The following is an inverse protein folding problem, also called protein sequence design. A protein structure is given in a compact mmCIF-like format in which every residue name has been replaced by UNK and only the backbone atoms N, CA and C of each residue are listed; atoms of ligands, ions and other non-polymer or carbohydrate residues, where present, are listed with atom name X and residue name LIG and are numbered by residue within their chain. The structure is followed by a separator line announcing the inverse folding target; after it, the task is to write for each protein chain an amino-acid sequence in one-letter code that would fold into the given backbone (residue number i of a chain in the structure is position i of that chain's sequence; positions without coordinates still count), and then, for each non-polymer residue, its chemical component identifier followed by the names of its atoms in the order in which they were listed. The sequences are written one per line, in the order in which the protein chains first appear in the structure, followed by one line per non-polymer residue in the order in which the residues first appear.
data_IF_493562321860
#
_entry.id   IF_493562321860
#
_cell.length_a   1.000
_cell.length_b   1.000
_cell.length_c   1.000
_cell.angle_alpha   90.00
_cell.angle_beta   90.00
_cell.angle_gamma   90.00
#
_symmetry.space_group_name_H-M   'P 1'
#
loop_
_entity.id
_entity.type
_entity.pdbx_description
1 polymer ?
#
# COMPACT_ATOMS: atom_id res chain seq x y z
N UNK A 1 -7.71 -1.03 12.76
CA UNK A 1 -6.98 -0.78 10.92
C UNK A 1 -8.21 -1.22 10.62
N UNK A 2 -8.62 -2.42 11.11
CA UNK A 2 -9.95 -3.48 11.17
C UNK A 2 -11.71 -2.47 10.55
N UNK A 3 -11.92 -1.80 12.20
CA UNK A 3 -12.66 -1.25 12.11
C UNK A 3 -12.55 0.13 11.64
N UNK A 4 -11.79 0.92 11.10
CA UNK A 4 -11.78 1.93 9.84
C UNK A 4 -12.19 1.49 9.04
N UNK A 5 -11.59 0.03 8.04
CA UNK A 5 -12.24 -0.01 6.64
C UNK A 5 -13.51 -0.30 6.62
N UNK A 6 -13.94 -1.32 7.88
CA UNK A 6 -15.34 -1.06 8.06
C UNK A 6 -16.67 -0.49 8.18
N UNK A 7 -15.65 0.63 9.27
CA UNK A 7 -16.88 1.91 9.16
C UNK A 7 -16.32 2.74 8.26
N UNK A 8 -15.68 2.55 7.20
CA UNK A 8 -15.39 3.62 6.16
C UNK A 8 -16.48 2.90 4.97
N UNK A 9 -16.31 1.22 4.39
CA UNK A 9 -17.17 0.80 3.38
C UNK A 9 -18.52 0.25 4.19
N UNK A 10 -19.12 0.79 5.35
CA UNK A 10 -20.29 0.42 5.87
C UNK A 10 -20.92 1.78 4.79
N UNK A 11 -20.36 2.76 4.37
CA UNK A 11 -21.31 3.93 3.96
C UNK A 11 -21.64 3.60 2.56
N UNK A 12 -20.77 2.63 1.70
CA UNK A 12 -21.33 2.01 0.51
C UNK A 12 -22.50 1.55 0.61
N UNK A 13 -23.35 1.83 -0.52
CA UNK A 13 -24.89 1.13 -0.85
C UNK A 13 -25.00 -0.19 -0.85
N UNK A 14 -25.70 -0.96 -1.51
CA UNK A 14 -26.05 -2.07 -2.24
C UNK A 14 -25.11 -2.25 -3.26
N UNK A 15 -25.12 -1.06 -4.69
CA UNK A 15 -24.29 -0.96 -5.69
C UNK A 15 -23.59 0.41 -5.66
N UNK A 16 -22.83 0.49 -6.92
CA UNK A 16 -22.43 1.98 -7.56
C UNK A 16 -21.15 1.62 -7.97
N UNK A 17 -20.73 2.79 -8.92
CA UNK A 17 -19.52 3.41 -9.49
C UNK A 17 -18.47 4.58 -9.08
N UNK A 18 -17.46 3.86 -8.72
CA UNK A 18 -16.61 4.79 -7.92
C UNK A 18 -15.08 4.85 -8.15
N UNK A 19 -14.30 5.95 -7.82
CA UNK A 19 -13.08 5.71 -8.34
C UNK A 19 -12.34 5.20 -7.34
N UNK A 20 -11.99 4.08 -6.91
CA UNK A 20 -11.28 3.65 -6.37
C UNK A 20 -9.91 4.03 -5.77
N UNK A 21 -8.95 4.33 -6.51
CA UNK A 21 -7.61 5.33 -5.82
C UNK A 21 -8.38 6.46 -5.11
N UNK A 22 -9.16 7.07 -5.08
CA UNK A 22 -9.75 7.64 -4.24
C UNK A 22 -10.09 7.53 -3.14
N UNK A 23 -11.11 6.45 -2.92
CA UNK A 23 -11.41 5.74 -2.00
C UNK A 23 -10.56 5.15 -0.85
N UNK A 24 -9.46 4.08 -1.52
CA UNK A 24 -8.04 3.72 -0.78
C UNK A 24 -7.31 4.87 -0.40
N UNK A 25 -7.53 6.04 -0.69
CA UNK A 25 -6.45 6.99 -0.54
C UNK A 25 -7.34 7.50 0.54
N UNK A 26 -8.31 7.36 0.84
CA UNK A 26 -9.41 7.61 1.95
C UNK A 26 -9.12 7.07 3.44
N UNK A 27 -9.42 5.88 3.11
CA UNK A 27 -9.37 4.94 4.22
C UNK A 27 -8.14 4.60 4.78
N UNK A 28 -7.25 4.99 3.66
CA UNK A 28 -5.89 5.01 4.35
C UNK A 28 -5.00 5.92 5.26
N UNK A 29 -5.71 7.20 4.36
CA UNK A 29 -5.30 8.37 5.51
C UNK A 29 -6.22 8.72 7.03
N UNK A 30 -7.78 7.46 6.96
CA UNK A 30 -8.25 7.30 8.37
C UNK A 30 -7.28 6.08 9.54
N UNK A 31 -6.64 4.91 8.67
CA UNK A 31 -6.09 3.99 9.26
C UNK A 31 -4.54 4.97 9.87
N UNK A 32 -4.04 5.50 8.81
CA UNK A 32 -2.64 6.21 9.48
C UNK A 32 -3.28 6.83 10.72
N UNK A 33 -4.02 7.75 10.24
CA UNK A 33 -4.75 8.80 11.81
C UNK A 33 -4.33 7.68 12.94
N UNK A 34 -5.59 6.81 12.68
CA UNK A 34 -5.80 6.03 13.82
C UNK A 34 -4.97 5.17 14.66
N UNK A 35 -3.93 4.52 13.77
CA UNK A 35 -2.89 3.84 14.52
C UNK A 35 -1.64 4.36 14.47
N UNK A 36 -1.13 5.30 13.82
CA UNK A 36 0.02 6.22 14.07
C UNK A 36 -0.13 7.42 15.27
N UNK A 37 -1.22 8.25 15.70
CA UNK A 37 -1.82 9.70 16.10
C UNK A 37 -2.33 8.76 17.48
N UNK A 38 -3.37 8.13 17.10
CA UNK A 38 -4.80 7.82 17.90
C UNK A 38 -5.99 8.61 17.24
N UNK A 39 -7.33 8.90 18.17
CA UNK A 39 -8.65 9.20 17.93
C UNK A 39 -8.87 10.64 17.48
N UNK A 40 -7.51 11.17 17.95
CA UNK A 40 -7.45 12.84 17.43
C UNK A 40 -7.70 13.37 16.61
N UNK A 41 -7.10 13.22 15.25
CA UNK A 41 -7.16 13.12 14.02
C UNK A 41 -8.74 12.97 13.20
N UNK A 42 -9.08 11.90 13.73
CA UNK A 42 -10.48 11.48 13.21
C UNK A 42 -11.72 12.67 13.60
N UNK A 43 -11.70 12.51 15.32
CA UNK A 43 -12.84 13.34 15.74
C UNK A 43 -12.58 15.07 15.77
N UNK A 44 -11.51 15.55 15.14
CA UNK A 44 -11.19 16.73 15.44
C UNK A 44 -11.36 17.75 14.36
N UNK A 45 -10.72 17.37 12.53
CA UNK A 45 -10.15 17.88 11.50
C UNK A 45 -9.73 16.81 10.38
N UNK A 46 -10.53 15.64 9.92
CA UNK A 46 -10.64 15.04 9.58
C UNK A 46 -9.99 15.38 8.22
N UNK A 47 -11.76 16.15 7.21
CA UNK A 47 -11.35 17.19 5.99
C UNK A 47 -10.36 17.80 5.86
N UNK A 48 -9.99 18.80 6.42
CA UNK A 48 -9.00 19.88 6.88
C UNK A 48 -7.57 18.90 6.34
N UNK A 49 -7.15 17.76 7.47
CA UNK A 49 -6.09 17.43 7.19
C UNK A 49 -6.06 16.98 6.07
N UNK A 50 -6.92 16.03 5.55
CA UNK A 50 -7.07 15.29 4.24
C UNK A 50 -6.41 16.27 2.89
N UNK A 51 -7.06 17.67 2.84
CA UNK A 51 -6.95 18.26 2.03
C UNK A 51 -5.35 18.85 2.17
N UNK A 52 -5.01 19.21 3.43
CA UNK A 52 -3.64 19.87 3.86
C UNK A 52 -2.27 18.54 3.18
N UNK A 53 -3.13 17.49 3.43
CA UNK A 53 -1.88 15.83 3.33
C UNK A 53 -2.08 15.97 1.18
N UNK A 54 -3.21 16.16 0.50
CA UNK A 54 -3.08 16.60 -1.23
C UNK A 54 -2.54 17.61 -1.44
N UNK A 55 -2.10 18.78 -0.33
CA UNK A 55 -1.13 19.92 -1.03
C UNK A 55 -0.15 19.47 -0.72
N UNK A 56 0.19 18.65 0.31
CA UNK A 56 1.63 18.01 0.44
C UNK A 56 2.24 17.24 -0.71
N UNK A 57 1.15 15.80 -0.87
CA UNK A 57 1.64 15.40 -1.94
C UNK A 57 1.57 15.49 -3.53
N UNK A 58 0.91 16.94 -3.59
CA UNK A 58 0.95 17.58 -5.31
C UNK A 58 2.36 18.15 -5.05
N UNK A 59 3.12 18.61 -4.21
CA UNK A 59 4.46 19.04 -3.66
C UNK A 59 5.58 17.85 -4.50
N UNK A 60 5.51 16.65 -4.38
CA UNK A 60 6.12 15.37 -4.97
C UNK A 60 6.40 14.98 -6.78
N UNK A 61 6.25 16.23 -7.24
CA UNK A 61 6.73 16.37 -8.94
C UNK A 61 8.44 16.54 -8.81
N UNK A 62 8.62 15.68 -10.29
CA UNK A 62 10.05 15.30 -10.39
C UNK A 62 10.76 17.06 -10.40
N UNK A 63 10.67 17.75 -10.81
CA UNK A 63 10.62 19.27 -10.55
C UNK A 63 11.36 19.33 -9.66
N UNK A 64 10.56 19.48 -8.64
CA UNK A 64 10.44 19.45 -7.36
C UNK A 64 11.54 19.10 -6.08
N UNK A 65 11.72 18.00 -7.18
CA UNK A 65 13.29 16.95 -6.53
C UNK A 65 14.21 17.80 -6.86
N UNK A 66 14.28 18.16 -8.36
CA UNK A 66 15.33 18.91 -8.20
C UNK A 66 15.73 20.51 -8.12
N UNK A 67 14.59 21.07 -7.96
CA UNK A 67 14.45 22.69 -7.47
C UNK A 67 13.39 22.67 -6.29
N UNK A 68 13.96 22.16 -5.36
CA UNK A 68 12.89 22.34 -4.14
C UNK A 68 12.05 23.38 -3.35
N UNK A 69 13.25 24.15 -3.80
CA UNK A 69 12.70 25.84 -3.70
C UNK A 69 11.84 26.78 -4.38
N UNK A 70 11.53 26.21 -5.79
CA UNK A 70 11.12 27.10 -6.70
C UNK A 70 9.81 27.69 -6.23
N UNK A 71 9.74 29.30 -6.34
CA UNK A 71 8.44 30.10 -5.51
C UNK A 71 7.53 29.17 -6.40
N UNK A 72 6.91 28.37 -6.92
CA UNK A 72 5.75 27.87 -7.31
C UNK A 72 4.76 28.19 -6.82
N UNK A 73 3.57 28.19 -7.57
CA UNK A 73 2.10 27.94 -6.61
C UNK A 73 1.78 26.94 -5.94
N UNK A 74 2.15 25.91 -6.51
CA UNK A 74 2.12 24.32 -5.42
C UNK A 74 3.45 24.37 -4.55
N UNK A 75 4.53 24.78 -4.54
CA UNK A 75 5.50 24.69 -3.27
C UNK A 75 4.89 25.43 -2.34
N UNK A 76 4.52 26.89 -2.48
CA UNK A 76 4.05 27.51 -1.96
C UNK A 76 2.81 27.12 -1.30
N UNK A 77 1.97 26.68 -1.92
CA UNK A 77 0.67 26.01 -0.92
C UNK A 77 1.33 24.52 -0.38
N UNK A 78 1.94 23.82 -0.70
CA UNK A 78 2.98 22.49 0.22
C UNK A 78 3.44 23.05 1.37
N UNK A 79 4.14 24.48 1.25
CA UNK A 79 4.93 24.86 2.92
C UNK A 79 4.01 25.35 3.37
N UNK A 80 2.74 25.82 3.02
CA UNK A 80 1.85 26.23 3.80
C UNK A 80 0.75 25.13 4.46
N UNK A 81 0.38 24.39 3.68
CA UNK A 81 0.38 22.65 4.31
C UNK A 81 1.28 22.26 5.17
N UNK A 82 1.88 21.67 5.31
CA UNK A 82 3.08 21.27 6.05
C UNK A 82 3.06 22.56 7.30
N UNK A 83 3.15 23.85 7.33
CA UNK A 83 3.52 24.12 7.89
C UNK A 83 2.11 23.76 9.16
N UNK A 84 0.59 24.21 8.21
CA UNK A 84 -0.52 23.92 9.19
C UNK A 84 -0.60 22.85 9.82
N UNK A 85 0.15 21.58 9.02
CA UNK A 85 -0.30 19.86 9.57
C UNK A 85 0.81 20.15 10.93
N UNK A 86 2.03 20.78 10.62
CA UNK A 86 2.78 20.80 11.86
C UNK A 86 2.21 21.78 13.35
N UNK A 87 2.03 23.03 13.22
CA UNK A 87 1.07 22.96 13.88
C UNK A 87 -0.18 22.13 14.74
N UNK A 88 -1.28 22.30 14.10
CA UNK A 88 -2.47 21.34 14.13
C UNK A 88 -1.93 19.47 15.10
N UNK A 89 -0.33 18.67 14.69
CA UNK A 89 -0.04 18.19 15.09
C UNK A 89 0.85 18.20 16.39
N UNK A 90 1.33 19.66 16.70
CA UNK A 90 2.36 19.82 17.94
C UNK A 90 0.70 20.37 18.60
N UNK A 91 -0.20 20.11 18.53
CA UNK A 91 -1.29 20.91 19.85
C UNK A 91 -1.43 19.62 20.62
N UNK A 92 -1.88 18.67 18.86
CA UNK A 92 -1.96 16.78 19.89
C UNK A 92 -1.16 16.83 21.11
N UNK A 93 0.24 16.64 19.90
CA UNK A 93 1.40 16.24 21.02
C UNK A 93 1.62 16.51 22.16
N UNK A 94 1.73 18.17 22.54
CA UNK A 94 1.66 19.17 23.50
C UNK A 94 0.29 18.72 24.44
N UNK A 95 -0.77 18.30 24.12
CA UNK A 95 -1.75 17.81 24.89
C UNK A 95 -1.57 16.49 25.33
N UNK A 96 -0.92 15.71 24.95
CA UNK A 96 -0.32 14.39 25.10
C UNK A 96 1.14 14.33 26.42
N UNK A 97 1.73 15.25 25.65
CA UNK A 97 3.10 15.50 26.79
C UNK A 97 2.54 15.95 28.34
N UNK A 98 1.00 16.53 28.18
CA UNK A 98 0.76 17.30 29.43
C UNK A 98 -0.32 16.51 30.11
N UNK A 99 -0.90 15.45 29.62
CA UNK A 99 -1.87 14.66 30.23
C UNK A 99 -1.07 13.03 30.16
N UNK A 100 -1.60 12.60 31.38
CA UNK A 100 -0.92 11.02 31.45
C UNK A 100 -1.86 10.05 31.00
N UNK A 101 -2.40 10.56 30.10
CA UNK A 101 -3.74 9.43 29.46
C UNK A 101 -2.61 8.93 28.37
N UNK A 102 -3.47 7.68 28.52
CA UNK A 102 -3.19 6.56 28.27
C UNK A 102 -3.11 5.28 26.70
N UNK A 103 -3.56 6.14 25.17
CA UNK A 103 -3.52 5.33 24.60
C UNK A 103 -2.18 4.87 24.10
N UNK A 104 -1.70 3.80 24.18
CA UNK A 104 -0.93 2.95 23.67
C UNK A 104 -0.64 2.86 22.07
N UNK A 105 -0.36 3.85 21.53
CA UNK A 105 -0.28 4.27 19.97
C UNK A 105 1.68 4.40 19.55
N UNK A 106 1.65 4.79 18.56
CA UNK A 106 3.18 4.93 18.04
C UNK A 106 3.48 6.36 18.53
N UNK A 107 2.50 7.42 18.50
CA UNK A 107 2.77 8.57 19.34
C UNK A 107 3.15 8.59 20.94
N UNK A 108 1.79 7.90 21.34
CA UNK A 108 2.52 7.90 23.19
C UNK A 108 3.98 6.79 23.23
N UNK A 109 4.47 6.33 21.99
CA UNK A 109 5.71 5.21 22.30
C UNK A 109 6.78 6.37 22.00
N UNK A 110 6.45 7.29 21.19
CA UNK A 110 7.66 8.09 20.65
C UNK A 110 7.96 9.19 22.08
N UNK A 111 6.88 9.67 22.49
CA UNK A 111 6.95 10.42 23.35
C UNK A 111 7.20 9.94 24.67
N UNK A 112 7.41 8.42 24.84
CA UNK A 112 7.74 7.79 26.22
C UNK A 112 9.35 7.62 25.61
N UNK A 113 9.98 7.33 24.27
CA UNK A 113 11.29 6.95 23.92
C UNK A 113 12.36 8.01 24.67
N UNK A 114 13.35 7.29 24.40
CA UNK A 114 14.59 7.95 25.23
C UNK A 114 15.61 7.97 24.04
N UNK A 115 17.03 8.73 23.50
CA UNK A 115 18.02 8.46 22.56
C UNK A 115 19.08 7.52 23.86
N UNK A 116 19.73 7.11 23.08
CA UNK A 116 21.02 6.40 23.67
C UNK A 116 21.87 7.14 24.94
N UNK A 117 21.91 8.50 24.89
CA UNK A 117 22.23 9.42 26.00
C UNK A 117 21.28 9.90 26.67
N UNK A 118 20.24 9.05 26.75
CA UNK A 118 19.07 9.37 28.02
C UNK A 118 18.21 10.55 27.68
N UNK A 119 18.11 11.73 26.91
CA UNK A 119 17.30 12.26 26.39
C UNK A 119 15.87 12.12 26.06
N UNK A 120 14.88 12.80 26.78
CA UNK A 120 13.75 12.66 25.84
C UNK A 120 13.53 13.40 24.30
N UNK A 121 12.54 13.18 23.94
CA UNK A 121 12.42 13.47 22.83
C UNK A 121 11.84 14.94 22.98
N UNK A 122 11.60 16.27 21.77
CA UNK A 122 11.23 17.02 22.11
C UNK A 122 9.99 17.03 21.60
N UNK A 123 8.70 18.35 22.01
CA UNK A 123 7.81 18.53 21.53
C UNK A 123 7.77 18.51 19.59
N UNK A 124 8.85 19.51 19.36
CA UNK A 124 9.32 19.59 18.04
C UNK A 124 9.40 18.34 17.03
N UNK A 125 10.48 17.80 17.48
CA UNK A 125 10.70 16.18 16.98
C UNK A 125 9.93 15.11 16.85
N UNK A 126 8.91 15.31 17.98
CA UNK A 126 7.90 14.38 17.64
C UNK A 126 7.25 14.61 17.17
N UNK A 127 6.44 15.66 16.84
CA UNK A 127 5.56 16.56 15.20
C UNK A 127 6.14 16.31 14.57
N UNK A 128 7.75 16.28 13.92
CA UNK A 128 8.30 16.35 13.18
C UNK A 128 8.28 14.83 12.40
N UNK A 129 8.33 14.17 13.24
CA UNK A 129 8.55 12.56 12.99
C UNK A 129 7.12 11.77 12.46
N UNK A 130 6.05 12.51 13.45
CA UNK A 130 4.68 12.05 13.07
C UNK A 130 4.19 12.68 11.94
N UNK A 131 4.70 14.28 11.28
CA UNK A 131 4.27 14.43 10.01
C UNK A 131 4.71 13.63 8.95
N UNK A 132 5.90 13.19 9.59
CA UNK A 132 6.60 12.33 8.36
C UNK A 132 6.11 10.64 8.36
N UNK A 133 5.85 10.33 9.42
CA UNK A 133 5.33 8.74 9.60
C UNK A 133 3.68 8.39 8.93
N UNK A 134 2.89 9.81 9.14
CA UNK A 134 1.95 9.80 8.80
C UNK A 134 1.65 9.65 7.22
N UNK A 135 2.62 10.61 6.57
CA UNK A 135 2.97 10.80 5.17
C UNK A 135 3.43 9.41 4.85
N UNK A 136 4.58 8.66 5.10
CA UNK A 136 5.40 7.84 4.46
C UNK A 136 4.40 6.35 4.55
N UNK A 137 3.05 6.32 5.58
CA UNK A 137 2.33 5.35 5.79
C UNK A 137 1.22 5.45 4.39
N UNK A 138 0.71 6.64 4.95
CA UNK A 138 -0.55 6.99 3.97
C UNK A 138 0.07 6.71 2.31
N UNK A 139 0.83 7.76 1.71
CA UNK A 139 1.06 7.74 0.05
C UNK A 139 1.72 6.43 -0.40
N UNK A 140 2.50 5.83 -0.05
CA UNK A 140 3.24 4.87 -0.76
C UNK A 140 2.22 3.36 -0.30
N UNK A 141 1.51 3.70 1.17
CA UNK A 141 0.44 2.41 0.69
C UNK A 141 -0.87 2.54 -0.20
N UNK A 142 -1.49 3.76 -0.25
CA UNK A 142 -2.37 4.07 -1.32
C UNK A 142 -2.10 3.60 -2.57
N UNK A 143 -0.80 3.92 -3.28
CA UNK A 143 0.00 3.89 -4.26
C UNK A 143 -0.33 2.20 -4.24
N UNK A 144 0.46 1.52 -3.80
CA UNK A 144 0.51 -0.24 -3.36
C UNK A 144 -0.99 -0.39 -3.60
N UNK A 145 -1.80 -0.12 -2.73
CA UNK A 145 -2.83 -0.65 -2.24
C UNK A 145 -3.70 -0.25 -4.05
N UNK A 146 -3.72 0.57 -4.48
CA UNK A 146 -4.37 0.96 -5.94
C UNK A 146 -3.49 0.39 -6.96
N UNK A 147 -2.23 -0.07 -7.03
CA UNK A 147 -2.14 -0.93 -8.40
C UNK A 147 -2.35 -2.64 -8.14
N UNK A 148 -2.14 -3.02 -6.83
CA UNK A 148 -2.32 -3.70 -6.33
C UNK A 148 -4.17 -4.41 -6.75
N UNK A 149 -5.08 -3.49 -6.67
CA UNK A 149 -6.30 -3.35 -6.86
C UNK A 149 -6.84 -3.72 -8.63
N UNK A 150 -5.95 -2.68 -9.22
CA UNK A 150 -5.93 -2.70 -10.95
C UNK A 150 -5.59 -4.02 -11.08
N UNK A 151 -4.05 -4.43 -10.92
CA UNK A 151 -4.17 -5.69 -10.95
C UNK A 151 -4.80 -7.15 -10.79
N UNK A 152 -5.07 -7.07 -9.46
CA UNK A 152 -6.45 -7.81 -9.36
C UNK A 152 -7.64 -8.36 -9.87
N UNK A 153 -8.78 -6.81 -10.68
CA UNK A 153 -9.77 -6.78 -10.81
C UNK A 153 -9.41 -6.67 -11.99
N UNK A 154 -8.27 -6.81 -12.76
CA UNK A 154 -8.34 -6.93 -14.14
C UNK A 154 -7.51 -8.38 -14.51
N UNK A 155 -6.95 -9.65 -13.60
CA UNK A 155 -6.96 -10.80 -13.71
C UNK A 155 -7.41 -11.84 -12.94
N UNK A 156 -8.88 -12.32 -13.56
CA UNK A 156 -9.78 -12.99 -13.24
C UNK A 156 -9.25 -14.41 -12.48
N UNK A 157 -8.06 -14.48 -12.88
CA UNK A 157 -7.92 -15.97 -12.20
C UNK A 157 -7.09 -15.82 -10.77
N UNK A 158 -6.09 -14.38 -10.66
CA UNK A 158 -5.41 -13.88 -9.57
C UNK A 158 -6.60 -13.51 -8.59
N UNK A 159 -7.59 -12.82 -8.57
CA UNK A 159 -9.20 -12.65 -8.30
C UNK A 159 -9.78 -14.09 -7.53
N UNK A 160 -10.13 -15.00 -8.29
CA UNK A 160 -10.67 -16.36 -8.25
C UNK A 160 -9.95 -17.04 -6.93
N UNK A 161 -8.63 -16.94 -7.35
CA UNK A 161 -7.25 -17.28 -6.47
C UNK A 161 -7.66 -16.72 -4.87
N UNK A 162 -7.81 -15.72 -4.51
CA UNK A 162 -7.90 -14.70 -3.70
C UNK A 162 -9.20 -14.78 -2.39
N UNK A 163 -10.24 -14.71 -3.63
CA UNK A 163 -11.52 -15.41 -3.35
C UNK A 163 -11.41 -16.52 -2.71
N UNK A 164 -11.10 -17.55 -3.02
CA UNK A 164 -10.71 -19.15 -2.47
C UNK A 164 -9.93 -19.06 -1.22
N UNK A 165 -8.75 -18.24 -1.42
CA UNK A 165 -8.32 -18.21 -0.39
C UNK A 165 -9.37 -17.47 1.05
N UNK A 166 -10.18 -16.22 0.89
CA UNK A 166 -10.93 -15.82 1.79
C UNK A 166 -12.03 -16.41 2.29
N UNK A 167 -12.17 -17.86 1.24
CA UNK A 167 -13.56 -18.42 2.03
C UNK A 167 -12.84 -19.54 2.90
N UNK A 168 -11.54 -20.11 2.59
CA UNK A 168 -10.40 -20.98 3.31
C UNK A 168 -10.43 -20.42 4.65
N UNK A 169 -9.68 -19.21 4.40
CA UNK A 169 -10.03 -18.51 6.24
C UNK A 169 -11.13 -18.30 6.60
N UNK A 170 -12.09 -17.97 6.21
CA UNK A 170 -13.87 -18.09 6.78
C UNK A 170 -13.90 -19.11 7.09
N UNK A 171 -13.73 -20.62 6.43
CA UNK A 171 -14.20 -21.38 7.25
C UNK A 171 -12.69 -22.29 8.33
N UNK A 172 -11.79 -21.51 8.39
CA UNK A 172 -11.08 -22.29 9.64
C UNK A 172 -11.32 -20.81 10.95
N UNK A 173 -11.47 -19.93 10.44
CA UNK A 173 -11.79 -18.66 11.45
C UNK A 173 -13.01 -17.87 11.86
N UNK A 174 -13.82 -18.38 10.96
CA UNK A 174 -15.13 -17.30 11.15
C UNK A 174 -14.81 -15.76 10.26
N UNK A 175 -15.65 -14.57 10.84
CA UNK A 175 -15.35 -13.60 9.89
C UNK A 175 -14.52 -12.83 10.60
N UNK A 176 -13.51 -13.27 11.18
CA UNK A 176 -12.46 -13.02 12.44
C UNK A 176 -11.39 -12.44 11.47
N UNK A 177 -10.92 -11.26 11.47
CA UNK A 177 -9.71 -10.75 10.77
C UNK A 177 -8.65 -10.25 11.63
N UNK A 178 -7.76 -10.41 12.35
CA UNK A 178 -7.18 -10.37 13.39
C UNK A 178 -5.07 -10.50 12.82
N UNK A 179 -4.53 -10.13 13.81
CA UNK A 179 -3.15 -10.20 13.32
C UNK A 179 -2.71 -11.68 12.60
N UNK A 180 -2.99 -12.49 13.45
CA UNK A 180 -2.75 -13.99 13.07
C UNK A 180 -3.03 -14.43 11.52
N UNK A 181 -4.81 -13.98 11.18
CA UNK A 181 -5.65 -14.44 10.25
C UNK A 181 -4.81 -13.67 8.87
N UNK A 182 -4.19 -12.24 8.90
CA UNK A 182 -3.79 -11.62 8.18
C UNK A 182 -2.49 -12.34 7.36
N UNK A 183 -1.17 -12.82 8.63
CA UNK A 183 -0.52 -14.13 8.28
C UNK A 183 -0.46 -15.17 7.79
N UNK A 184 -1.78 -15.57 7.18
CA UNK A 184 -2.00 -16.57 6.70
C UNK A 184 -2.63 -16.03 5.24
N UNK A 185 -2.73 -15.02 4.52
CA UNK A 185 -3.09 -14.73 3.37
C UNK A 185 -2.11 -15.11 2.28
N UNK A 186 -1.27 -15.84 1.85
CA UNK A 186 -0.09 -15.51 1.17
C UNK A 186 -0.70 -15.67 -0.30
N UNK A 187 -1.94 -15.97 -0.81
CA UNK A 187 -2.35 -15.42 -2.16
C UNK A 187 -2.70 -14.46 -2.38
N UNK A 188 -2.81 -13.57 -1.59
CA UNK A 188 -3.01 -12.01 -1.38
C UNK A 188 -2.05 -11.40 -1.36
N UNK A 189 -0.95 -11.86 -0.44
CA UNK A 189 0.48 -11.21 -0.42
C UNK A 189 0.98 -11.60 -1.31
N UNK A 190 1.22 -13.02 -2.27
CA UNK A 190 1.86 -12.83 -3.51
C UNK A 190 1.44 -11.84 -4.54
N UNK A 191 0.22 -11.77 -4.34
CA UNK A 191 -0.59 -10.60 -5.07
C UNK A 191 0.01 -9.19 -4.87
N UNK A 192 0.15 -8.78 -4.12
CA UNK A 192 0.60 -7.71 -3.21
C UNK A 192 2.10 -7.32 -3.76
N UNK A 193 2.85 -8.42 -3.44
CA UNK A 193 3.99 -8.35 -3.92
C UNK A 193 4.44 -8.13 -6.09
N UNK A 194 3.59 -8.96 -6.30
CA UNK A 194 3.52 -8.63 -7.33
C UNK A 194 3.76 -7.66 -7.75
N UNK A 195 2.46 -6.84 -7.52
CA UNK A 195 2.25 -5.54 -7.89
C UNK A 195 3.21 -4.34 -7.75
N UNK A 196 3.45 -4.30 -6.27
CA UNK A 196 5.15 -3.57 -5.48
C UNK A 196 6.20 -3.96 -7.20
N UNK A 197 6.53 -5.38 -7.20
CA UNK A 197 7.79 -5.98 -8.25
C UNK A 197 7.30 -4.67 -9.48
N UNK A 198 6.16 -4.57 -10.01
CA UNK A 198 6.04 -4.10 -11.24
C UNK A 198 5.76 -2.70 -11.11
N UNK A 199 5.17 -2.03 -10.00
CA UNK A 199 5.27 -0.63 -9.95
C UNK A 199 5.75 -0.46 -8.45
N UNK A 200 7.21 -0.46 -8.32
CA UNK A 200 7.73 0.17 -7.20
C UNK A 200 7.55 1.84 -6.63
N UNK A 201 6.66 1.89 -5.79
CA UNK A 201 6.10 3.20 -5.08
C UNK A 201 7.54 4.06 -4.89
N UNK A 202 8.67 3.57 -4.87
CA UNK A 202 9.86 4.18 -5.34
C UNK A 202 10.82 3.52 -5.89
N UNK A 203 10.92 4.25 -7.27
CA UNK A 203 11.40 3.70 -8.79
C UNK A 203 12.94 3.60 -8.53
N UNK A 204 13.82 4.35 -7.39
CA UNK A 204 15.08 4.23 -8.04
C UNK A 204 15.56 4.70 -6.38
N UNK A 205 16.62 4.38 -5.75
CA UNK A 205 17.39 4.15 -4.54
C UNK A 205 18.62 5.36 -5.06
N UNK A 206 19.00 6.63 -4.71
CA UNK A 206 20.20 7.22 -4.21
C UNK A 206 21.13 7.89 -3.05
N UNK A 207 22.38 7.55 -3.38
CA UNK A 207 23.25 7.28 -2.60
C UNK A 207 24.05 8.25 -2.83
N UNK A 208 24.87 9.39 -1.93
CA UNK A 208 26.44 10.26 -2.73
C UNK A 208 27.57 9.18 -1.67
N UNK A 209 28.61 8.60 -2.45
CA UNK A 209 29.39 8.44 -2.24
C UNK A 209 30.17 9.34 -1.03
N UNK A 210 30.42 9.28 0.08
CA UNK A 210 31.40 10.20 0.69
C UNK A 210 32.46 9.69 0.95
N UNK A 211 33.12 8.50 0.68
CA UNK A 211 34.48 7.99 0.57
C UNK A 211 34.84 6.96 -0.83
N UNK A 212 35.72 6.72 -1.15
CA UNK A 212 36.56 6.08 -2.36
C UNK A 212 35.76 5.16 -1.68
N UNK A 213 35.58 3.57 -2.55
CA UNK A 213 35.47 2.34 -2.38
C UNK A 213 34.64 0.90 -3.48
N UNK A 214 35.04 0.10 -3.20
CA UNK A 214 35.42 -1.00 -4.52
C UNK A 214 34.21 -1.81 -4.73
N UNK A 215 33.74 -2.00 -5.72
CA UNK A 215 32.45 -3.24 -5.76
C UNK A 215 33.05 -3.67 -6.51
N UNK A 216 32.64 -5.34 -6.71
CA UNK A 216 32.84 -6.43 -7.85
C UNK A 216 31.73 -7.48 -8.06
N UNK A 217 31.91 -7.72 -9.40
CA UNK A 217 30.52 -8.18 -10.17
C UNK A 217 30.66 -9.64 -9.88
N UNK A 218 29.61 -9.88 -10.07
CA UNK A 218 29.28 -11.53 -9.99
C UNK A 218 30.50 -12.54 -10.77
N UNK A 219 30.56 -11.89 -11.69
CA UNK A 219 32.22 -12.30 -12.87
C UNK A 219 33.81 -11.95 -12.15
N UNK A 220 33.35 -11.50 -10.81
CA UNK A 220 34.79 -11.19 -10.60
C UNK A 220 35.30 -9.63 -10.71
N UNK A 221 34.52 -8.76 -12.22
CA UNK A 221 35.30 -7.79 -12.25
C UNK A 221 35.22 -6.52 -11.08
N UNK A 222 36.25 -6.23 -11.12
CA UNK A 222 36.63 -4.78 -10.10
C UNK A 222 36.10 -3.43 -10.73
N UNK A 223 35.53 -2.76 -9.82
CA UNK A 223 35.10 -1.21 -10.06
C UNK A 223 35.56 -0.62 -9.00
N UNK A 224 36.38 0.60 -9.08
CA UNK A 224 36.56 1.47 -8.55
C UNK A 224 35.50 2.57 -8.32
N UNK A 225 34.80 2.80 -6.99
CA UNK A 225 33.68 4.22 -7.15
C UNK A 225 34.31 5.45 -6.14
N UNK A 226 34.44 6.18 -7.30
CA UNK A 226 35.46 7.62 -6.23
C UNK A 226 34.13 8.45 -5.24
N UNK A 227 34.89 8.99 -4.10
CA UNK A 227 34.08 9.94 -3.59
C UNK A 227 33.08 10.57 -3.91
N UNK A 228 32.29 11.32 -4.02
CA UNK A 228 32.04 12.31 -4.79
C UNK A 228 30.52 11.74 -5.46
N UNK A 229 30.73 10.78 -6.33
CA UNK A 229 29.72 9.99 -7.21
C UNK A 229 28.90 9.57 -6.50
N UNK A 230 27.23 9.98 -7.52
CA UNK A 230 26.25 9.61 -7.32
C UNK A 230 25.46 8.08 -7.81
N UNK A 231 25.44 7.34 -6.81
CA UNK A 231 24.87 6.16 -6.70
C UNK A 231 23.53 6.10 -6.96
N UNK A 232 23.21 5.28 -8.04
CA UNK A 232 21.55 5.19 -8.12
C UNK A 232 21.23 3.55 -8.02
N UNK A 233 20.42 2.62 -7.36
CA UNK A 233 19.61 1.96 -7.73
C UNK A 233 18.41 1.24 -8.24
N UNK A 234 18.42 0.98 -9.36
CA UNK A 234 16.94 1.66 -10.01
C UNK A 234 16.36 0.14 -10.46
N UNK A 235 14.79 0.58 -8.83
CA UNK A 235 14.18 -0.72 -8.95
C UNK A 235 13.55 -1.03 -9.97
N UNK A 236 12.94 -0.29 -10.71
CA UNK A 236 12.50 -0.56 -12.21
C UNK A 236 13.32 -1.75 -13.07
N UNK A 237 14.49 -1.19 -13.21
CA UNK A 237 15.04 -2.28 -13.61
C UNK A 237 15.34 -3.81 -13.28
N UNK A 238 15.77 -3.46 -12.03
CA UNK A 238 16.23 -4.43 -11.21
C UNK A 238 14.97 -5.80 -10.92
N UNK A 239 14.04 -4.60 -10.87
CA UNK A 239 12.56 -5.94 -10.80
C UNK A 239 12.40 -6.46 -11.80
N UNK A 240 13.03 -6.18 -13.31
CA UNK A 240 12.49 -6.74 -14.44
C UNK A 240 13.81 -7.53 -14.83
N UNK A 241 14.69 -7.75 -14.26
CA UNK A 241 15.87 -8.65 -14.82
C UNK A 241 15.58 -10.04 -14.77
N UNK A 242 15.63 -10.36 -16.19
CA UNK A 242 15.57 -12.14 -16.54
C UNK A 242 15.76 -13.23 -16.42
N UNK A 243 17.31 -12.76 -15.47
CA UNK A 243 17.41 -14.12 -14.96
C UNK A 243 17.62 -14.27 -13.38
N UNK A 244 16.58 -13.25 -12.38
CA UNK A 244 15.96 -13.38 -11.32
C UNK A 244 14.30 -13.69 -12.02
N UNK A 245 13.53 -13.00 -12.92
CA UNK A 245 12.43 -12.81 -12.96
C UNK A 245 12.07 -13.74 -13.69
N UNK A 246 12.00 -14.48 -14.03
CA UNK A 246 11.29 -15.07 -15.99
C UNK A 246 9.71 -14.40 -16.32
N UNK A 247 9.52 -14.46 -17.37
CA UNK A 247 8.81 -13.28 -18.09
C UNK A 247 8.26 -12.18 -16.92
N UNK A 248 8.96 -11.11 -17.00
CA UNK A 248 9.64 -10.47 -15.81
C UNK A 248 7.92 -9.10 -15.95
N UNK A 249 7.59 -8.86 -17.25
CA UNK A 249 6.54 -8.56 -17.71
C UNK A 249 4.91 -8.65 -17.50
N UNK A 250 4.79 -9.79 -17.00
CA UNK A 250 3.67 -10.73 -16.76
C UNK A 250 3.76 -10.47 -15.07
N UNK A 251 2.25 -9.92 -15.04
CA UNK A 251 1.46 -9.70 -13.65
C UNK A 251 1.47 -11.94 -13.61
N UNK A 252 2.13 -11.97 -12.07
CA UNK A 252 2.58 -13.37 -11.97
C UNK A 252 2.95 -13.74 -10.54
N UNK A 253 1.94 -13.65 -9.38
CA UNK A 253 1.90 -13.63 -8.25
C UNK A 253 2.65 -15.38 -7.56
N UNK A 254 2.50 -16.20 -8.26
CA UNK A 254 2.81 -17.58 -7.78
C UNK A 254 4.28 -17.66 -8.32
N UNK A 255 5.08 -16.70 -8.53
CA UNK A 255 6.37 -16.44 -8.30
C UNK A 255 7.31 -16.25 -7.14
N UNK A 256 6.89 -15.98 -6.21
CA UNK A 256 6.85 -15.71 -4.39
C UNK A 256 6.56 -17.16 -3.85
N UNK A 257 5.63 -18.08 -4.53
CA UNK A 257 5.08 -19.10 -4.18
C UNK A 257 6.69 -20.00 -3.82
N UNK A 258 6.37 -21.41 -2.75
CA UNK A 258 7.30 -22.08 -2.28
C UNK A 258 8.11 -22.47 -2.93
N UNK A 259 7.38 -23.17 -4.57
CA UNK A 259 8.35 -23.53 -5.65
C UNK A 259 8.75 -22.85 -6.25
N UNK A 260 8.60 -21.76 -6.78
CA UNK A 260 9.81 -20.70 -7.53
C UNK A 260 10.55 -19.83 -6.84
N UNK A 261 10.26 -19.35 -5.71
CA UNK A 261 11.41 -18.23 -4.90
C UNK A 261 12.30 -16.87 -5.96
N UNK A 262 11.29 -16.40 -6.82
CA UNK A 262 12.03 -16.20 -7.85
C UNK A 262 12.35 -14.66 -6.88
N UNK A 263 12.31 -13.70 -6.26
CA UNK A 263 12.80 -12.86 -5.28
C UNK A 263 13.60 -13.78 -4.09
N UNK A 264 14.37 -14.85 -4.20
CA UNK A 264 15.48 -15.22 -4.13
C UNK A 264 16.72 -15.83 -4.74
N UNK A 265 16.78 -15.50 -5.74
CA UNK A 265 17.11 -16.19 -6.83
C UNK A 265 18.46 -15.40 -7.06
N UNK A 266 18.73 -14.52 -6.96
CA UNK A 266 19.44 -13.15 -7.09
C UNK A 266 20.30 -12.82 -5.63
N UNK A 267 19.83 -13.69 -4.68
CA UNK A 267 19.73 -13.53 -3.22
C UNK A 267 19.24 -12.50 -2.27
N UNK A 268 19.92 -11.70 -1.47
CA UNK A 268 19.19 -10.54 -0.27
C UNK A 268 18.45 -9.48 -0.82
N UNK A 269 19.10 -9.14 -2.45
CA UNK A 269 18.38 -7.81 -3.08
C UNK A 269 17.54 -7.81 -4.50
N UNK A 270 17.61 -9.50 -4.91
CA UNK A 270 16.63 -9.74 -5.86
C UNK A 270 15.26 -9.20 -5.68
N UNK A 271 14.35 -9.15 -4.56
CA UNK A 271 13.66 -8.13 -4.21
C UNK A 271 13.49 -7.11 -3.33
N UNK A 272 13.42 -5.69 -3.90
CA UNK A 272 13.70 -4.61 -3.39
C UNK A 272 13.07 -3.23 -3.04
N UNK A 273 11.63 -3.73 -3.40
CA UNK A 273 10.50 -2.56 -3.12
C UNK A 273 10.43 -2.15 -1.78
N UNK A 274 11.01 -2.48 -0.96
CA UNK A 274 10.74 -2.31 0.59
C UNK A 274 12.42 -1.95 1.09
N UNK A 275 13.33 -1.71 -0.02
CA UNK A 275 14.75 -1.83 -0.08
C UNK A 275 15.36 -2.96 1.06
N UNK A 276 17.05 -2.55 1.50
CA UNK A 276 17.18 -3.31 2.17
C UNK A 276 18.57 -2.58 3.03
N UNK A 277 18.83 -3.23 3.96
CA UNK A 277 20.44 -2.91 4.77
C UNK A 277 20.16 -1.48 5.93
N UNK A 278 20.41 -0.54 6.15
CA UNK A 278 20.46 0.40 7.36
C UNK A 278 19.53 1.30 7.02
N UNK A 279 18.98 1.17 5.36
CA UNK A 279 17.97 1.60 5.24
C UNK A 279 16.91 1.24 4.71
N UNK A 280 16.58 0.09 5.15
CA UNK A 280 15.40 -0.62 4.76
C UNK A 280 14.07 -0.09 5.53
N UNK A 281 13.08 -0.05 4.87
CA UNK A 281 11.39 0.02 5.39
C UNK A 281 11.10 -0.05 6.74
N UNK A 282 11.37 0.74 7.75
CA UNK A 282 10.96 0.59 8.97
C UNK A 282 9.06 -0.17 8.85
N UNK A 283 8.06 0.06 7.91
CA UNK A 283 7.12 0.03 7.62
C UNK A 283 6.66 -0.97 7.09
N UNK A 284 7.56 -1.93 6.71
CA UNK A 284 7.48 -2.80 5.37
C UNK A 284 6.18 -4.04 5.76
N UNK A 285 5.88 -4.83 7.04
CA UNK A 285 4.95 -5.11 8.21
C UNK A 285 3.83 -4.40 7.93
N UNK A 286 3.63 -3.27 8.41
CA UNK A 286 3.05 -2.16 8.95
C UNK A 286 1.76 -1.99 7.21
N UNK A 287 2.50 -1.71 6.27
CA UNK A 287 2.28 -1.63 4.64
C UNK A 287 1.44 -3.05 4.54
N UNK A 288 2.01 -4.21 4.59
CA UNK A 288 1.06 -5.38 4.25
C UNK A 288 0.26 -5.47 4.93
N UNK A 289 0.11 -5.38 6.20
CA UNK A 289 -1.44 -4.91 7.41
C UNK A 289 -2.45 -4.30 6.59
N UNK A 290 -2.19 -3.08 6.45
CA UNK A 290 -2.92 -2.61 5.71
C UNK A 290 -3.40 -2.69 4.88
N UNK A 291 -2.68 -3.07 3.27
CA UNK A 291 -3.28 -3.49 2.14
C UNK A 291 -4.34 -4.91 2.27
N UNK A 292 -3.33 -5.93 2.75
CA UNK A 292 -4.44 -7.30 3.18
C UNK A 292 -5.66 -6.89 4.05
N UNK A 293 -5.71 -6.20 5.17
CA UNK A 293 -7.00 -5.94 5.52
C UNK A 293 -8.36 -4.91 4.84
N UNK A 294 -7.66 -3.92 4.01
CA UNK A 294 -8.48 -3.54 3.27
C UNK A 294 -9.09 -4.61 1.60
N UNK A 295 -7.68 -5.19 1.48
CA UNK A 295 -8.78 -5.78 0.20
C UNK A 295 -9.53 -7.10 0.73
N UNK A 296 -8.99 -7.84 1.90
CA UNK A 296 -9.48 -8.70 2.75
C UNK A 296 -10.79 -8.17 3.01
N UNK A 297 -11.31 -7.18 3.02
CA UNK A 297 -12.66 -6.93 3.58
C UNK A 297 -13.42 -6.42 2.59
N UNK A 298 -13.14 -6.03 1.34
CA UNK A 298 -13.56 -5.53 0.06
C UNK A 298 -13.76 -6.48 -0.28
N UNK A 299 -13.02 -8.02 -0.76
CA UNK A 299 -12.79 -9.11 -1.49
C UNK A 299 -13.88 -9.49 -0.67
N UNK A 300 -14.03 -9.47 0.76
CA UNK A 300 -15.46 -10.50 1.12
C UNK A 300 -16.49 -10.01 1.34
N UNK A 301 -16.90 -8.82 1.29
CA UNK A 301 -18.13 -8.06 1.01
C UNK A 301 -18.85 -7.65 0.31
N UNK A 302 -17.98 -7.33 -1.20
CA UNK A 302 -17.91 -6.82 -2.32
C UNK A 302 -17.96 -7.77 -3.81
N UNK A 303 -18.43 -7.66 -4.94
CA UNK A 303 -18.36 -8.52 -6.07
C UNK A 303 -17.81 -6.92 -6.83
N UNK A 304 -16.34 -6.59 -6.85
CA UNK A 304 -16.27 -5.77 -7.61
C UNK A 304 -15.54 -5.71 -9.27
N UNK A 305 -15.96 -5.02 -9.87
CA UNK A 305 -15.28 -5.14 -11.06
C UNK A 305 -14.55 -3.78 -11.96
N UNK A 306 -13.58 -4.31 -12.63
CA UNK A 306 -12.67 -2.86 -13.16
C UNK A 306 -13.75 -2.36 -14.62
N UNK A 307 -14.08 -1.08 -14.22
CA UNK A 307 -14.84 -0.85 -16.13
C UNK A 307 -14.14 -0.03 -16.57
N UNK A 308 -12.87 0.82 -16.24
CA UNK A 308 -11.78 1.63 -16.91
C UNK A 308 -11.13 0.49 -17.55
N UNK A 309 -9.92 1.05 -18.67
CA UNK A 309 -8.54 0.49 -18.74
C UNK A 309 -7.93 0.19 -17.91
N UNK A 310 -7.37 -0.69 -17.74
CA UNK A 310 -5.98 -0.64 -17.16
C UNK A 310 -4.95 0.61 -16.69
N UNK A 311 -4.70 0.75 -15.75
CA UNK A 311 -4.25 2.32 -15.58
C UNK A 311 -2.97 2.28 -16.02
N UNK A 312 -2.51 3.43 -16.89
CA UNK A 312 -1.20 3.83 -17.13
C UNK A 312 0.03 4.28 -15.72
N UNK A 313 0.63 3.94 -15.95
CA UNK A 313 1.83 4.69 -14.56
C UNK A 313 2.15 6.29 -15.27
N UNK A 314 1.80 7.07 -13.91
CA UNK A 314 1.67 8.55 -14.14
C UNK A 314 3.79 8.81 -13.75
N UNK A 315 4.35 9.31 -14.90
CA UNK A 315 5.62 9.13 -14.76
C UNK A 315 6.10 10.94 -14.37
N UNK A 316 5.48 11.78 -14.38
CA UNK A 316 5.86 12.80 -13.77
C UNK A 316 5.95 13.34 -12.39
N UNK A 317 5.17 12.02 -11.41
CA UNK A 317 5.24 12.02 -10.28
C UNK A 317 6.48 10.93 -9.62
N UNK A 318 7.30 11.27 -8.59
CA UNK A 318 8.75 11.20 -8.29
C UNK A 318 7.68 9.50 -7.56
N UNK A 319 6.57 9.23 -7.00
CA UNK A 319 5.94 8.00 -7.11
C UNK A 319 5.20 7.40 -7.82
N UNK A 320 5.62 6.10 -8.24
CA UNK A 320 5.00 5.63 -9.73
C UNK A 320 3.59 5.23 -9.50
N UNK A 321 2.28 6.39 -9.09
CA UNK A 321 0.98 6.12 -9.27
C UNK A 321 0.30 5.34 -10.22
N UNK A 322 -0.87 5.30 -10.38
CA UNK A 322 -1.88 4.93 -10.94
C UNK A 322 -2.29 6.16 -11.49
N UNK A 323 -2.26 6.32 -13.08
CA UNK A 323 -2.93 7.56 -14.09
C UNK A 323 -4.02 7.64 -13.89
N UNK A 324 -4.30 8.83 -13.64
CA UNK A 324 -6.53 9.28 -13.50
C UNK A 324 -6.82 8.46 -12.44
N UNK A 325 -8.53 8.17 -12.49
CA UNK A 325 -9.06 7.77 -11.96
C UNK A 325 -9.03 5.85 -12.47
N UNK A 326 -9.19 5.01 -11.62
CA UNK A 326 -9.69 3.69 -11.35
C UNK A 326 -11.18 3.07 -11.24
N UNK A 327 -11.63 3.39 -12.73
CA UNK A 327 -12.88 3.48 -12.21
C UNK A 327 -13.48 1.59 -12.10
N UNK A 328 -14.23 1.66 -10.49
CA UNK A 328 -14.83 0.51 -10.58
C UNK A 328 -16.28 0.35 -10.28
N UNK A 329 -16.89 -0.69 -10.67
CA UNK A 329 -18.40 -1.10 -9.93
C UNK A 329 -17.73 -2.12 -8.54
N UNK A 330 -19.29 -2.07 -7.91
CA UNK A 330 -19.34 -2.88 -6.99
C UNK A 330 -21.15 -2.94 -6.81
N UNK A 331 -20.73 -4.24 -6.16
CA UNK A 331 -21.93 -4.95 -5.59
C UNK A 331 -22.05 -5.54 -4.07
N UNK A 332 -22.42 -5.20 -3.36
CA UNK A 332 -22.54 -5.49 -1.81
C UNK A 332 -23.06 -7.07 -1.90
N UNK A 333 -22.15 -7.54 -1.73
CA UNK A 333 -22.06 -9.34 -1.33
C UNK A 333 -21.37 -10.03 -0.64
N UNK A 334 -21.38 -9.93 0.76
CA UNK A 334 -20.99 -10.80 1.64
C UNK A 334 -20.74 -12.35 1.10
N UNK A 335 -19.47 -12.92 0.79
CA UNK A 335 -18.76 -13.84 1.07
C UNK A 335 -19.12 -14.92 2.04
N UNK A 336 -19.98 -15.71 1.91
CA UNK A 336 -20.47 -16.83 3.17
C UNK A 336 -19.69 -17.80 2.94
N UNK A 337 -19.47 -18.39 3.93
CA UNK A 337 -19.23 -20.38 4.33
C UNK A 337 -20.09 -20.80 3.56
N UNK A 338 -20.27 -21.44 2.49
CA UNK A 338 -21.47 -22.43 1.86
C UNK A 338 -21.99 -22.87 2.77
N UNK A 339 -21.56 -23.32 3.78
CA UNK A 339 -21.92 -24.56 4.36
C UNK A 339 -22.94 -23.65 6.12
N UNK A 340 -22.53 -22.83 5.80
CA UNK A 340 -23.82 -21.56 6.68
C UNK A 340 -25.38 -21.40 6.13
N UNK A 341 -25.36 -21.19 5.00
CA UNK A 341 -26.89 -20.95 4.23
C UNK A 341 -27.35 -22.68 4.54
N UNK A 342 -28.94 -22.39 5.34
CA UNK A 342 -29.24 -23.41 5.41
C UNK A 342 -29.84 -24.36 3.98
N UNK A 343 -29.77 -25.63 4.39
CA UNK A 343 -29.76 -26.02 2.63
C UNK A 343 -30.80 -26.52 2.15
N UNK A 344 -31.79 -25.20 2.58
CA UNK A 344 -32.72 -24.83 1.63
C UNK A 344 -32.52 -23.77 0.64
N UNK A 345 -31.68 -24.33 -0.74
CA UNK A 345 -32.22 -23.93 -1.85
C UNK A 345 -31.46 -24.55 -2.45
N UNK A 346 -32.41 -25.43 -3.30
CA UNK A 346 -32.00 -26.11 -4.45
C UNK A 346 -30.87 -26.05 -5.46
N UNK A 347 -30.62 -27.37 -5.84
CA UNK A 347 -30.00 -27.94 -7.28
C UNK A 347 -29.60 -27.04 -8.30
N UNK A 348 -31.16 -26.42 -8.78
CA UNK A 348 -31.31 -25.73 -9.86
C UNK A 348 -30.36 -24.74 -10.33
N UNK A 349 -30.24 -23.84 -9.69
CA UNK A 349 -29.93 -22.66 -10.14
C UNK A 349 -28.20 -22.64 -10.77
N UNK A 350 -26.97 -23.42 -10.20
CA UNK A 350 -26.31 -23.69 -10.55
C UNK A 350 -26.04 -24.07 -12.63
N UNK A 351 -27.02 -25.14 -12.74
CA UNK A 351 -26.67 -25.80 -14.23
C UNK A 351 -27.22 -24.69 -15.08
N UNK A 352 -28.09 -23.92 -14.62
CA UNK A 352 -27.78 -23.30 -15.59
C UNK A 352 -27.32 -21.94 -15.93
N UNK A 353 -26.49 -21.78 -15.12
CA UNK A 353 -25.45 -20.54 -14.95
C UNK A 353 -24.20 -20.92 -15.91
N UNK A 354 -23.66 -22.51 -16.13
CA UNK A 354 -23.06 -22.78 -16.67
C UNK A 354 -23.44 -23.43 -18.27
N UNK A 355 -24.41 -23.61 -18.15
CA UNK A 355 -25.29 -23.85 -19.31
C UNK A 355 -24.91 -22.64 -20.64
N UNK A 356 -25.69 -21.28 -20.12
CA UNK A 356 -25.98 -20.15 -20.40
C UNK A 356 -24.20 -19.50 -20.71
N UNK A 357 -23.09 -20.26 -20.28
CA UNK A 357 -21.67 -19.26 -20.33
C UNK A 357 -21.15 -20.30 -21.74
N UNK A 358 -21.87 -21.54 -22.00
CA UNK A 358 -21.11 -22.21 -22.83
C UNK A 358 -21.42 -21.81 -24.21
N UNK A 359 -23.25 -21.74 -24.55
CA UNK A 359 -23.76 -21.36 -25.35
C UNK A 359 -23.28 -20.37 -25.85
N UNK A 360 -23.19 -19.31 -25.13
CA UNK A 360 -22.97 -17.83 -25.78
C UNK A 360 -21.57 -18.03 -26.44
N UNK A 361 -20.60 -18.72 -26.06
CA UNK A 361 -19.25 -18.95 -26.97
C UNK A 361 -19.50 -20.21 -28.27
N UNK A 362 -20.29 -20.82 -28.44
CA UNK A 362 -20.66 -21.62 -29.91
C UNK A 362 -21.37 -21.19 -30.62
N UNK A 363 -21.98 -20.31 -30.78
CA UNK A 363 -22.87 -18.88 -31.57
C UNK A 363 -21.86 -18.16 -32.02
N UNK A 364 -20.68 -18.24 -32.22
CA UNK A 364 -19.55 -17.25 -32.64
C UNK A 364 -18.58 -18.42 -33.76
N UNK A 365 -18.71 -19.37 -34.06
CA UNK A 365 -17.98 -20.17 -34.91
C UNK A 365 -19.04 -20.63 -36.39
#
# INVERSE_FOLDING_TARGET
MLQEVEGYFAKWGQEGIIDLKHELSQVLLLISGRCLIGKEIREKMLDEFYALFHDVENGLNLINLAFPYIPTTINRRRDRARSKLAEMLSEIVRSRMSHDQTEEDALQNLIHSKYKDGHSMTESEVTGLMVALVFVGKHTSSQSCAWTGAYLLNDIKCLVAVIEEQKQIIKKHGDQIDYGVLLEMDTLHGCIKEALRLHPTTPMLIRKAHKHFTVWTKEGNEYNIPAGHTLVSPKIFNNNIPSIYKDPRVYDPERFGSQRKEDKVGGKFSYTSFSGGRHACPGEAYAYMQIKVIWSHLIRNFELKLISHFPKTEWSKFGLEPKGKITISYKRRQLVAWYLLPQFLNVSLFRDFTINYIRMYIDIF
#
